data_IF_086283434020
#
_entry.id   IF_086283434020
#
_cell.length_a   1.000
_cell.length_b   1.000
_cell.length_c   1.000
_cell.angle_alpha   90.00
_cell.angle_beta   90.00
_cell.angle_gamma   90.00
#
_symmetry.space_group_name_H-M   'P 1'
#
loop_
_entity.id
_entity.type
_entity.pdbx_description
1 polymer ?
#
# COMPACT_ATOMS: atom_id res chain seq x y z
N UNK A 1 16.20 3.46 1.55
CA UNK A 1 15.21 4.21 2.52
C UNK A 1 14.07 4.21 2.18
N UNK A 2 12.67 4.02 3.54
CA UNK A 2 11.50 4.20 3.54
C UNK A 2 10.80 4.39 2.64
N UNK A 3 11.21 6.14 1.96
CA UNK A 3 10.38 6.75 1.26
C UNK A 3 10.16 6.28 -0.02
N UNK A 4 11.59 5.35 -0.52
CA UNK A 4 11.44 4.63 -1.77
C UNK A 4 10.62 3.51 -1.99
N UNK A 5 10.97 2.56 -0.80
CA UNK A 5 9.91 1.55 -0.32
C UNK A 5 7.87 1.90 -0.52
N UNK A 6 7.77 2.68 0.34
CA UNK A 6 6.53 3.78 -0.03
C UNK A 6 6.14 4.12 -1.38
N UNK A 7 7.14 4.63 -1.92
CA UNK A 7 6.50 4.75 -3.34
C UNK A 7 6.84 3.77 -4.36
N UNK A 8 7.62 2.52 -4.29
CA UNK A 8 7.32 1.72 -5.04
C UNK A 8 6.28 0.89 -4.78
N UNK A 9 5.41 0.65 -3.19
CA UNK A 9 4.30 0.08 -3.24
C UNK A 9 3.35 0.82 -3.85
N UNK A 10 3.23 2.16 -3.24
CA UNK A 10 2.14 3.19 -4.16
C UNK A 10 2.16 2.72 -5.69
N UNK A 11 3.28 2.39 -6.12
CA UNK A 11 3.20 2.69 -7.89
C UNK A 11 2.89 1.20 -8.23
N UNK A 12 3.24 -0.50 -6.92
CA UNK A 12 2.93 -1.57 -7.34
C UNK A 12 1.41 -1.76 -7.29
N UNK A 13 0.79 -0.90 -6.24
CA UNK A 13 -0.45 -1.32 -6.07
C UNK A 13 -1.35 -0.63 -7.05
N UNK A 14 -0.96 0.47 -7.15
CA UNK A 14 -1.46 1.35 -8.66
C UNK A 14 -1.83 0.28 -9.49
N UNK A 15 -0.70 -0.43 -10.21
CA UNK A 15 -0.10 -1.34 -11.25
C UNK A 15 -1.04 -2.32 -10.93
N UNK A 16 -1.31 -3.48 -10.16
CA UNK A 16 -2.28 -4.45 -9.71
C UNK A 16 -3.73 -3.75 -9.75
N UNK A 17 -3.81 -2.37 -9.25
CA UNK A 17 -5.39 -2.45 -9.44
C UNK A 17 -5.65 -1.84 -10.68
N UNK A 18 -5.07 -1.77 -11.39
CA UNK A 18 -5.68 -1.37 -13.35
C UNK A 18 -5.76 -3.19 -13.69
N UNK A 19 -4.80 -3.72 -13.01
CA UNK A 19 -5.03 -4.98 -13.71
C UNK A 19 -6.26 -6.10 -13.34
N UNK A 20 -6.48 -6.14 -12.02
CA UNK A 20 -7.60 -5.91 -11.16
C UNK A 20 -9.20 -4.86 -11.84
N UNK A 21 -9.35 -4.29 -11.85
CA UNK A 21 -10.16 -3.67 -13.11
C UNK A 21 -10.43 -3.93 -14.43
N UNK A 22 -9.67 -4.70 -14.45
CA UNK A 22 -9.63 -4.94 -16.36
C UNK A 22 -9.71 -6.30 -16.62
N UNK A 23 -9.77 -7.23 -14.93
CA UNK A 23 -10.82 -8.75 -15.33
C UNK A 23 -11.98 -8.49 -14.91
N UNK A 24 -12.05 -7.38 -13.94
CA UNK A 24 -13.67 -7.37 -13.45
C UNK A 24 -14.60 -6.48 -15.06
N UNK A 25 -13.49 -6.12 -15.60
CA UNK A 25 -14.71 -5.20 -16.83
C UNK A 25 -14.77 -6.69 -18.01
N UNK A 26 -13.69 -7.55 -18.08
CA UNK A 26 -14.09 -8.78 -18.91
C UNK A 26 -14.85 -9.24 -18.15
N UNK A 27 -15.37 -9.99 -17.47
CA UNK A 27 -15.90 -10.74 -16.45
C UNK A 27 -17.59 -9.57 -16.53
N UNK A 28 -17.69 -8.40 -16.61
CA UNK A 28 -18.84 -7.83 -16.76
C UNK A 28 -19.24 -7.99 -17.95
N UNK A 29 -18.44 -7.67 -19.10
CA UNK A 29 -18.84 -7.75 -20.71
C UNK A 29 -19.08 -9.71 -20.93
N UNK A 30 -18.86 -10.43 -20.28
CA UNK A 30 -19.12 -11.96 -19.97
C UNK A 30 -20.79 -11.50 -19.50
N UNK A 31 -20.59 -11.57 -18.56
CA UNK A 31 -22.33 -11.22 -18.12
C UNK A 31 -23.39 -10.44 -18.94
N UNK A 32 -22.83 -9.15 -19.55
CA UNK A 32 -23.94 -8.71 -20.42
C UNK A 32 -24.34 -9.73 -21.92
N UNK A 33 -23.05 -10.43 -21.92
CA UNK A 33 -23.39 -10.95 -23.01
C UNK A 33 -24.33 -12.16 -22.87
N UNK A 34 -23.73 -12.94 -21.67
CA UNK A 34 -24.89 -14.05 -21.42
C UNK A 34 -26.32 -13.27 -20.91
N UNK A 35 -26.71 -12.04 -20.06
CA UNK A 35 -28.21 -11.97 -20.34
C UNK A 35 -28.60 -11.76 -21.47
N UNK A 36 -27.98 -10.35 -22.15
CA UNK A 36 -28.34 -10.30 -23.55
C UNK A 36 -28.67 -11.84 -24.65
N UNK A 37 -27.74 -12.86 -24.32
CA UNK A 37 -28.82 -14.68 -25.04
C UNK A 37 -30.06 -14.78 -23.79
N UNK A 38 -29.99 -14.91 -22.91
CA UNK A 38 -31.20 -15.32 -22.03
C UNK A 38 -32.35 -14.62 -22.18
N UNK A 39 -32.16 -13.10 -22.54
CA UNK A 39 -33.12 -12.48 -23.31
C UNK A 39 -33.60 -12.38 -24.24
N UNK A 40 -33.24 -12.80 -25.26
CA UNK A 40 -33.41 -13.63 -26.69
C UNK A 40 -34.02 -14.73 -26.36
N UNK A 41 -33.70 -15.61 -25.78
CA UNK A 41 -34.21 -17.08 -25.43
C UNK A 41 -35.39 -16.54 -24.87
N UNK A 42 -36.39 -15.84 -23.72
CA UNK A 42 -36.95 -15.81 -23.21
C UNK A 42 -38.17 -14.76 -24.28
N UNK A 43 -37.49 -13.95 -25.20
CA UNK A 43 -38.31 -13.64 -26.02
C UNK A 43 -38.64 -14.79 -27.11
N UNK A 44 -38.18 -15.23 -27.78
CA UNK A 44 -38.05 -16.26 -28.59
C UNK A 44 -39.56 -17.28 -27.96
N UNK A 45 -39.63 -18.06 -26.74
CA UNK A 45 -40.20 -18.68 -26.09
C UNK A 45 -41.66 -18.06 -25.35
N UNK A 46 -41.71 -16.79 -25.28
CA UNK A 46 -42.60 -15.82 -25.46
C UNK A 46 -43.84 -16.08 -26.92
N UNK A 47 -42.80 -15.75 -28.19
CA UNK A 47 -43.41 -16.07 -29.36
C UNK A 47 -44.40 -16.93 -29.60
N UNK A 48 -43.61 -18.17 -29.25
CA UNK A 48 -44.38 -19.54 -29.36
C UNK A 48 -45.60 -19.87 -28.34
N UNK A 49 -45.36 -18.79 -27.07
CA UNK A 49 -46.43 -18.97 -26.29
C UNK A 49 -46.02 -19.82 -25.10
N UNK A 50 -44.65 -20.38 -24.36
CA UNK A 50 -44.26 -20.89 -23.55
C UNK A 50 -43.40 -21.11 -22.24
N UNK A 51 -43.79 -19.25 -22.51
CA UNK A 51 -43.36 -18.28 -21.08
C UNK A 51 -44.03 -17.15 -21.02
N UNK A 52 -44.21 -16.36 -19.40
CA UNK A 52 -44.80 -15.68 -19.96
C UNK A 52 -44.40 -14.09 -19.78
N UNK A 53 -44.99 -12.81 -20.19
CA UNK A 53 -44.59 -11.41 -20.42
C UNK A 53 -43.35 -11.04 -19.40
N UNK A 54 -43.89 -11.73 -17.83
CA UNK A 54 -42.83 -10.71 -16.56
C UNK A 54 -42.21 -12.24 -16.93
N UNK A 55 -41.76 -12.90 -17.38
CA UNK A 55 -40.05 -13.79 -17.59
C UNK A 55 -39.21 -12.83 -18.63
N UNK A 56 -40.07 -12.25 -19.56
CA UNK A 56 -39.47 -11.27 -20.77
C UNK A 56 -38.77 -10.43 -19.81
N UNK A 57 -39.42 -9.64 -19.37
CA UNK A 57 -39.30 -8.35 -18.23
C UNK A 57 -38.36 -8.71 -17.49
N UNK A 58 -38.51 -10.09 -16.60
CA UNK A 58 -37.12 -10.57 -15.50
C UNK A 58 -35.89 -10.48 -15.87
N UNK A 59 -35.87 -10.68 -17.50
CA UNK A 59 -34.88 -11.23 -18.03
C UNK A 59 -34.27 -9.81 -18.81
N UNK A 60 -35.32 -8.64 -19.49
CA UNK A 60 -34.84 -7.22 -19.68
C UNK A 60 -34.04 -6.64 -18.51
N UNK A 61 -34.70 -6.95 -17.16
CA UNK A 61 -33.83 -6.26 -16.17
C UNK A 61 -32.72 -6.86 -15.56
N UNK A 62 -32.52 -7.65 -15.85
CA UNK A 62 -31.05 -8.55 -15.87
C UNK A 62 -30.01 -7.99 -17.26
N UNK A 63 -30.14 -7.56 -18.33
CA UNK A 63 -29.84 -6.81 -19.35
C UNK A 63 -29.33 -5.98 -18.71
N UNK A 64 -29.96 -5.01 -18.31
CA UNK A 64 -30.03 -3.25 -17.56
C UNK A 64 -29.11 -3.10 -16.32
N UNK A 65 -29.39 -4.38 -15.57
CA UNK A 65 -28.70 -4.42 -14.46
C UNK A 65 -26.83 -4.72 -14.87
N UNK A 66 -26.95 -5.45 -15.67
CA UNK A 66 -25.13 -6.24 -16.41
C UNK A 66 -24.80 -5.11 -17.05
N UNK A 67 -25.50 -4.30 -18.06
CA UNK A 67 -24.99 -3.13 -18.76
C UNK A 67 -25.04 -1.77 -17.83
N UNK A 68 -25.14 -1.40 -16.48
CA UNK A 68 -24.97 -0.80 -15.75
C UNK A 68 -23.62 -1.15 -14.47
N UNK A 69 -23.55 -2.49 -14.79
CA UNK A 69 -22.49 -2.79 -13.63
C UNK A 69 -20.87 -2.72 -14.45
N UNK A 70 -20.87 -2.84 -15.59
CA UNK A 70 -20.04 -2.95 -17.00
C UNK A 70 -19.98 -1.27 -16.93
N UNK A 71 -20.72 -0.66 -17.31
CA UNK A 71 -20.53 1.05 -17.08
C UNK A 71 -19.61 1.29 -16.02
N UNK A 72 -19.74 0.81 -14.82
CA UNK A 72 -19.54 1.23 -13.70
C UNK A 72 -18.10 0.66 -13.48
N UNK A 73 -17.45 -0.85 -14.21
CA UNK A 73 -16.41 -1.34 -13.77
C UNK A 73 -15.60 -0.76 -15.11
N UNK A 74 -16.32 -0.44 -16.33
CA UNK A 74 -15.56 0.71 -17.73
C UNK A 74 -14.86 1.99 -17.05
N UNK A 75 -15.36 2.16 -15.96
CA UNK A 75 -15.07 3.99 -15.69
C UNK A 75 -13.92 3.22 -14.71
N UNK A 76 -14.48 2.63 -13.09
CA UNK A 76 -13.35 2.22 -12.55
C UNK A 76 -11.61 1.73 -13.39
N UNK A 77 -11.90 0.89 -14.01
CA UNK A 77 -10.64 0.70 -15.01
C UNK A 77 -10.02 2.34 -15.95
N UNK A 78 -11.01 3.21 -15.80
CA UNK A 78 -10.31 4.29 -17.02
C UNK A 78 -9.86 5.40 -15.74
N UNK A 79 -10.49 5.23 -14.21
CA UNK A 79 -9.55 5.85 -12.87
C UNK A 79 -8.44 5.58 -12.43
N UNK A 80 -8.63 4.20 -12.48
CA UNK A 80 -7.11 3.46 -12.15
C UNK A 80 -6.08 3.56 -12.72
N UNK A 81 -6.05 3.89 -14.81
CA UNK A 81 -5.31 4.19 -15.58
C UNK A 81 -4.51 5.55 -14.84
N UNK A 82 -5.79 6.51 -14.82
CA UNK A 82 -5.23 7.94 -14.35
C UNK A 82 -4.66 8.15 -13.23
N UNK A 83 -4.89 7.11 -12.27
CA UNK A 83 -3.98 7.07 -10.94
C UNK A 83 -2.32 6.35 -11.47
N UNK A 84 -2.47 5.30 -12.31
CA UNK A 84 -1.28 4.70 -12.03
C UNK A 84 -0.38 5.95 -13.37
N UNK A 85 -0.91 6.64 -14.48
CA UNK A 85 0.04 7.44 -14.97
C UNK A 85 0.27 8.86 -14.21
N UNK A 86 -0.73 9.24 -12.99
CA UNK A 86 0.03 10.42 -12.19
C UNK A 86 1.30 9.89 -11.53
N UNK A 87 0.94 8.35 -10.93
CA UNK A 87 1.97 8.40 -10.17
C UNK A 87 3.78 8.12 -11.03
N UNK A 88 3.56 7.20 -12.43
CA UNK A 88 4.47 7.20 -13.04
C UNK A 88 5.01 8.59 -13.65
N UNK A 89 3.99 9.89 -13.62
CA UNK A 89 4.60 10.92 -14.67
C UNK A 89 4.34 11.08 -15.93
N UNK A 90 3.30 10.27 -16.21
CA UNK A 90 3.30 10.05 -17.74
C UNK A 90 2.17 10.63 -18.29
N UNK A 91 2.46 11.58 -19.52
CA UNK A 91 1.48 12.16 -19.87
C UNK A 91 0.15 11.62 -20.12
N UNK A 92 -1.20 11.96 -20.29
CA UNK A 92 -2.68 11.43 -20.60
C UNK A 92 -2.55 11.33 -21.65
N UNK A 93 -2.08 10.97 -22.92
CA UNK A 93 -1.94 10.98 -24.48
C UNK A 93 -0.86 9.80 -24.65
N UNK A 94 0.02 9.52 -23.32
CA UNK A 94 0.83 8.36 -23.82
C UNK A 94 0.16 7.15 -23.06
N UNK A 95 0.06 6.45 -24.67
CA UNK A 95 -0.30 4.69 -24.34
C UNK A 95 0.40 3.77 -23.96
N UNK A 96 0.09 2.98 -22.35
CA UNK A 96 1.14 2.34 -22.62
C UNK A 96 0.28 0.88 -22.23
N UNK A 97 0.99 -0.55 -22.04
CA UNK A 97 0.36 -1.95 -22.81
C UNK A 97 0.95 -2.71 -21.60
N UNK A 98 0.14 -3.19 -20.56
CA UNK A 98 -0.25 -3.84 -19.57
C UNK A 98 0.39 -5.25 -20.04
N UNK A 99 1.12 -6.18 -19.89
CA UNK A 99 1.30 -8.11 -19.56
C UNK A 99 0.24 -7.76 -18.87
N UNK A 100 -0.82 -8.93 -19.07
CA UNK A 100 -1.99 -9.34 -18.62
C UNK A 100 -1.40 -10.89 -17.86
N UNK A 101 -0.18 -10.89 -17.63
CA UNK A 101 -0.16 -12.27 -17.26
C UNK A 101 0.86 -12.64 -16.07
N UNK A 102 -0.14 -12.23 -14.88
CA UNK A 102 0.13 -12.61 -13.67
C UNK A 102 -0.14 -13.80 -12.97
N UNK A 103 0.54 -14.96 -13.05
CA UNK A 103 0.26 -16.44 -12.40
C UNK A 103 0.50 -16.19 -10.75
N UNK A 104 -0.59 -17.03 -10.88
CA UNK A 104 -1.14 -17.24 -9.22
C UNK A 104 -0.23 -18.51 -9.02
N UNK A 105 0.98 -17.26 -7.97
CA UNK A 105 1.91 -17.96 -7.36
C UNK A 105 2.26 -17.00 -6.03
N UNK A 106 1.65 -17.47 -4.72
CA UNK A 106 2.10 -17.43 -3.80
C UNK A 106 3.55 -17.61 -3.32
N UNK A 107 4.60 -17.20 -3.29
CA UNK A 107 5.89 -17.71 -2.79
C UNK A 107 6.06 -17.72 -1.55
N UNK A 108 5.22 -18.51 -0.76
CA UNK A 108 5.39 -18.60 0.47
C UNK A 108 6.71 -19.20 1.42
N UNK A 109 7.81 -18.55 1.32
CA UNK A 109 8.78 -18.41 2.44
C UNK A 109 8.01 -19.19 3.51
N UNK A 110 8.80 -19.71 4.85
CA UNK A 110 8.10 -20.07 6.61
C UNK A 110 8.84 -18.81 6.96
N UNK A 111 7.59 -18.58 7.93
CA UNK A 111 7.58 -17.49 8.75
C UNK A 111 8.58 -17.38 9.47
N UNK A 112 9.89 -18.25 9.90
CA UNK A 112 11.33 -18.02 10.12
C UNK A 112 11.86 -17.04 9.51
N UNK A 113 11.41 -17.83 7.97
CA UNK A 113 12.35 -17.03 6.97
C UNK A 113 11.78 -15.92 6.74
N UNK A 114 10.83 -15.17 6.84
CA UNK A 114 9.96 -14.22 6.83
C UNK A 114 10.48 -13.17 7.81
N UNK A 115 10.64 -13.78 9.10
CA UNK A 115 11.09 -12.47 10.48
C UNK A 115 12.63 -12.66 10.13
N UNK A 116 13.26 -13.49 10.20
CA UNK A 116 14.74 -13.01 9.54
C UNK A 116 15.15 -12.07 8.45
N UNK A 117 14.96 -12.28 7.49
CA UNK A 117 14.86 -11.30 6.50
C UNK A 117 14.25 -9.79 6.91
N UNK A 118 12.95 -9.93 7.60
CA UNK A 118 12.84 -8.84 7.63
C UNK A 118 13.22 -8.02 8.96
N UNK A 119 13.49 -8.88 9.80
CA UNK A 119 14.63 -8.21 11.14
C UNK A 119 15.89 -7.13 10.87
N UNK A 120 16.50 -7.94 9.19
CA UNK A 120 17.78 -7.52 8.68
C UNK A 120 17.76 -6.78 7.49
N UNK A 121 17.12 -6.74 7.13
CA UNK A 121 16.87 -5.80 5.92
C UNK A 121 15.61 -4.72 6.17
N UNK A 122 14.52 -4.66 7.00
CA UNK A 122 14.11 -2.85 7.30
C UNK A 122 14.90 -1.75 8.18
N UNK A 123 14.25 -1.02 7.19
CA UNK A 123 14.65 0.36 7.35
C UNK A 123 14.76 0.93 8.83
N UNK A 124 13.21 0.61 9.62
CA UNK A 124 12.95 1.17 10.85
C UNK A 124 13.70 1.04 12.22
N UNK A 125 14.37 -0.88 11.99
CA UNK A 125 15.43 -1.33 12.73
C UNK A 125 16.92 -0.20 12.84
N UNK A 126 17.48 -0.39 11.08
CA UNK A 126 18.25 0.54 11.18
C UNK A 126 18.17 1.94 11.49
N UNK A 127 17.13 2.19 11.72
CA UNK A 127 16.72 4.07 11.94
C UNK A 127 17.14 3.92 13.67
N UNK A 128 16.27 2.87 14.15
CA UNK A 128 16.41 2.46 15.94
C UNK A 128 17.90 2.58 16.43
N UNK A 129 19.05 1.73 15.40
CA UNK A 129 20.24 1.89 15.29
C UNK A 129 20.74 3.40 15.78
N UNK A 130 20.65 4.03 14.35
CA UNK A 130 20.87 5.07 14.50
C UNK A 130 20.61 5.99 15.09
N UNK A 131 19.59 6.07 15.69
CA UNK A 131 19.37 7.06 16.55
C UNK A 131 19.66 6.67 18.22
N UNK A 132 19.89 5.16 18.30
CA UNK A 132 20.86 4.59 19.42
C UNK A 132 22.09 5.09 19.57
N UNK A 133 22.82 4.94 18.32
CA UNK A 133 24.18 5.96 18.30
C UNK A 133 24.09 7.37 18.46
N UNK A 134 23.09 7.76 18.14
CA UNK A 134 22.55 9.59 18.53
C UNK A 134 23.15 9.64 19.87
N UNK A 135 22.31 9.38 20.20
CA UNK A 135 21.93 9.32 21.86
C UNK A 135 23.23 8.80 22.68
N UNK A 136 24.17 7.70 22.49
CA UNK A 136 25.57 7.84 22.63
C UNK A 136 26.24 8.99 22.89
N UNK A 137 25.67 9.70 21.54
CA UNK A 137 27.00 10.75 21.55
C UNK A 137 26.18 12.12 22.06
N UNK A 138 24.85 12.10 21.92
CA UNK A 138 24.67 13.21 22.85
C UNK A 138 24.89 13.04 24.70
N UNK A 139 25.09 12.16 25.24
CA UNK A 139 25.71 11.40 26.48
C UNK A 139 26.97 11.86 26.96
N UNK A 140 27.71 11.50 25.51
CA UNK A 140 29.11 11.67 26.08
C UNK A 140 29.44 13.33 25.48
N UNK A 141 28.48 14.02 24.99
CA UNK A 141 28.29 15.56 24.85
C UNK A 141 28.16 15.91 26.28
N UNK A 142 26.96 15.57 26.50
CA UNK A 142 26.87 16.18 28.16
C UNK A 142 27.92 15.82 28.99
N UNK A 143 28.32 14.10 29.24
CA UNK A 143 29.52 14.45 30.17
C UNK A 143 31.06 15.45 29.67
N UNK A 144 30.99 15.41 28.59
CA UNK A 144 31.76 16.98 28.23
C UNK A 144 31.85 18.04 28.73
N UNK A 145 30.54 18.41 28.85
CA UNK A 145 30.56 19.58 29.81
C UNK A 145 30.85 19.96 30.98
N UNK A 146 31.14 18.59 32.02
CA UNK A 146 32.06 18.72 32.67
C UNK A 146 33.65 19.06 32.72
N UNK A 147 34.43 19.52 31.23
CA UNK A 147 35.64 19.72 31.28
C UNK A 147 35.85 21.39 30.83
N UNK A 148 37.33 21.94 30.69
CA UNK A 148 36.95 23.05 30.19
C UNK A 148 36.64 23.35 28.65
N UNK A 149 36.41 24.27 28.20
CA UNK A 149 36.52 24.65 26.48
C UNK A 149 37.47 25.78 26.68
N UNK A 150 38.59 25.61 25.65
CA UNK A 150 39.48 26.26 24.61
C UNK A 150 39.41 26.65 23.31
N UNK A 151 39.04 28.30 23.60
CA UNK A 151 38.46 28.79 22.13
C UNK A 151 39.86 29.81 21.39
N UNK A 152 40.53 29.39 20.60
CA UNK A 152 41.25 30.87 19.84
C UNK A 152 40.18 31.91 19.25
N UNK A 153 40.56 32.98 19.75
CA UNK A 153 39.59 34.34 18.66
C UNK A 153 40.36 34.98 18.07
N UNK A 154 40.06 35.76 17.11
CA UNK A 154 40.64 36.76 16.39
C UNK A 154 39.73 37.30 15.98
N UNK A 155 40.23 38.67 15.81
CA UNK A 155 39.15 39.97 15.78
C UNK A 155 40.19 40.99 14.63
N UNK A 156 39.51 41.62 13.56
CA UNK A 156 40.44 42.23 12.83
C UNK A 156 39.33 43.71 12.68
N UNK A 157 39.40 44.30 13.04
CA UNK A 157 38.74 45.79 12.90
C UNK A 157 39.26 46.97 12.05
N UNK A 158 38.36 47.49 11.02
CA UNK A 158 39.01 48.56 9.82
C UNK A 158 37.57 49.52 10.41
N UNK A 159 38.18 51.35 11.21
CA UNK A 159 37.58 51.75 11.29
C UNK A 159 37.62 53.23 10.33
N UNK A 160 36.77 53.38 9.61
CA UNK A 160 36.88 54.84 9.06
C UNK A 160 35.84 56.00 9.81
N UNK A 161 36.84 56.52 10.47
CA UNK A 161 36.29 57.45 11.16
C UNK A 161 36.62 59.65 10.57
N UNK A 162 35.26 59.71 10.52
CA UNK A 162 35.18 61.09 9.74
C UNK A 162 35.44 62.18 10.67
N UNK A 163 36.56 62.75 10.63
CA UNK A 163 36.58 63.99 11.83
C UNK A 163 36.80 65.46 11.36
N UNK A 164 36.66 66.14 11.82
CA UNK A 164 36.73 67.69 11.56
C UNK A 164 38.05 68.18 10.38
N UNK A 165 38.84 67.35 10.60
CA UNK A 165 40.10 67.55 10.08
C UNK A 165 40.55 66.94 8.78
N UNK A 166 40.14 65.60 8.79
CA UNK A 166 39.72 64.64 7.78
C UNK A 166 39.68 63.40 7.83
N UNK A 167 40.31 61.86 7.18
CA UNK A 167 39.47 60.97 7.65
C UNK A 167 40.44 60.12 8.29
N UNK A 168 40.07 59.55 9.45
CA UNK A 168 41.43 58.48 10.06
C UNK A 168 40.94 57.31 9.70
N UNK A 169 42.32 56.45 8.96
CA UNK A 169 42.09 55.05 9.13
C UNK A 169 42.98 54.56 9.89
N UNK A 170 42.42 53.75 10.98
CA UNK A 170 42.76 52.91 11.93
C UNK A 170 42.14 51.37 11.55
N UNK A 171 43.38 50.44 11.77
CA UNK A 171 43.23 48.91 11.60
C UNK A 171 43.81 47.99 12.66
N UNK A 172 42.87 47.72 13.56
CA UNK A 172 43.16 47.21 15.03
C UNK A 172 43.02 45.62 14.32
N UNK A 173 43.80 44.96 15.29
CA UNK A 173 43.57 43.10 15.37
C UNK A 173 43.73 42.92 16.43
N UNK A 174 43.32 42.06 16.95
CA UNK A 174 43.75 40.90 18.70
C UNK A 174 43.47 39.81 18.02
N UNK A 175 44.24 38.68 18.37
CA UNK A 175 44.27 37.06 18.43
C UNK A 175 44.81 37.02 20.22
N UNK A 176 43.64 36.13 20.93
CA UNK A 176 43.74 35.64 21.87
C UNK A 176 43.13 34.54 22.55
N UNK A 177 43.93 33.61 23.11
CA UNK A 177 43.33 32.24 23.80
C UNK A 177 42.11 32.43 24.34
N UNK A 178 40.76 31.45 25.09
CA UNK A 178 40.17 31.83 25.56
C UNK A 178 39.52 30.26 26.48
N UNK A 179 40.15 30.35 27.67
CA UNK A 179 39.69 29.15 28.52
C UNK A 179 38.78 29.58 29.46
N UNK A 180 37.91 28.46 29.28
CA UNK A 180 36.31 28.88 29.72
C UNK A 180 36.30 27.49 30.63
N UNK A 181 35.97 27.71 32.13
CA UNK A 181 36.23 26.45 33.03
C UNK A 181 34.79 26.36 33.84
N UNK A 182 34.07 25.68 33.85
CA UNK A 182 32.76 25.72 34.88
C UNK A 182 32.74 25.13 35.81
N UNK A 183 32.82 26.40 37.24
CA UNK A 183 32.58 25.71 38.42
C UNK A 183 31.86 25.70 38.93
N UNK A 184 30.18 26.68 38.94
CA UNK A 184 28.87 26.19 39.50
C UNK A 184 27.87 26.36 38.35
N UNK A 185 26.80 25.92 38.04
CA UNK A 185 25.77 25.74 37.37
C UNK A 185 24.20 26.05 38.32
N UNK A 186 23.97 25.62 39.10
CA UNK A 186 23.16 25.69 39.87
C UNK A 186 22.59 24.27 39.63
N UNK A 187 23.44 22.77 39.07
CA UNK A 187 23.09 21.67 38.74
C UNK A 187 22.49 21.46 37.27
N UNK A 188 22.80 22.68 36.07
CA UNK A 188 22.27 22.07 34.96
C UNK A 188 22.80 21.43 34.11
N UNK A 189 24.08 21.28 34.41
CA UNK A 189 25.24 19.84 34.48
C UNK A 189 24.41 18.87 34.53
N UNK A 190 24.16 18.65 36.01
CA UNK A 190 24.17 17.23 36.01
C UNK A 190 22.65 16.73 35.40
N UNK A 191 21.66 17.45 35.43
CA UNK A 191 20.39 17.35 35.18
C UNK A 191 20.23 16.94 32.97
N UNK A 192 21.03 17.58 32.88
CA UNK A 192 21.48 17.58 31.25
C UNK A 192 22.04 16.36 31.22
N UNK A 193 23.38 15.58 31.70
CA UNK A 193 23.77 14.67 32.17
C UNK A 193 22.83 13.25 32.40
N UNK A 194 21.81 13.62 32.80
CA UNK A 194 20.81 12.20 33.98
C UNK A 194 20.05 12.32 32.59
N UNK A 195 19.38 13.37 32.25
CA UNK A 195 18.64 13.27 30.98
C UNK A 195 18.89 12.57 29.84
N UNK A 196 20.07 12.93 29.49
CA UNK A 196 20.92 12.26 27.95
C UNK A 196 20.76 10.21 28.21
N UNK A 197 21.52 10.72 29.74
CA UNK A 197 21.14 9.26 29.77
C UNK A 197 20.05 8.02 30.08
N UNK A 198 19.09 8.98 30.69
CA UNK A 198 17.73 8.40 30.63
C UNK A 198 16.95 8.65 28.95
N UNK A 199 17.20 9.34 28.26
CA UNK A 199 17.14 9.38 26.58
C UNK A 199 17.71 8.66 25.93
N UNK A 200 19.08 7.42 26.54
CA UNK A 200 19.75 6.53 25.50
C UNK A 200 19.23 5.40 26.71
N UNK A 201 18.46 4.98 27.73
CA UNK A 201 18.35 4.02 27.93
C UNK A 201 16.82 4.13 27.18
N UNK A 202 16.10 4.70 27.38
CA UNK A 202 14.95 4.89 26.87
C UNK A 202 14.64 4.35 25.12
N UNK A 203 15.92 4.68 24.58
CA UNK A 203 16.00 4.35 23.12
C UNK A 203 16.32 2.50 23.07
N UNK A 204 16.85 1.78 23.83
CA UNK A 204 17.21 0.38 23.78
C UNK A 204 15.57 -0.17 24.07
N UNK A 205 14.64 0.73 24.77
CA UNK A 205 13.15 0.04 25.05
C UNK A 205 12.56 -0.36 23.59
N UNK A 206 12.54 1.70 23.15
CA UNK A 206 11.64 1.51 21.77
C UNK A 206 12.47 0.55 20.87
N UNK A 207 14.16 0.18 20.82
CA UNK A 207 14.06 -0.71 19.81
C UNK A 207 13.60 -1.99 20.23
N UNK A 208 13.48 -2.56 21.38
CA UNK A 208 13.11 -3.82 21.38
C UNK A 208 11.58 -3.42 21.21
N UNK A 209 10.64 -2.30 21.31
CA UNK A 209 9.47 -2.15 20.99
C UNK A 209 9.28 -2.56 19.25
N UNK A 210 10.31 -2.13 18.80
CA UNK A 210 10.38 -1.63 16.78
C UNK A 210 10.38 -3.19 16.59
N UNK A 211 11.16 -4.09 17.63
CA UNK A 211 11.52 -5.52 17.34
C UNK A 211 10.31 -6.30 17.57
N UNK A 212 9.53 -6.00 18.21
CA UNK A 212 7.65 -6.79 18.89
C UNK A 212 7.49 -6.25 17.27
N UNK A 213 6.94 -5.34 16.92
CA UNK A 213 6.16 -4.26 16.55
C UNK A 213 6.40 -5.45 14.94
N UNK A 214 7.69 -5.34 14.38
CA UNK A 214 7.78 -5.41 13.04
C UNK A 214 7.35 -7.33 12.97
N UNK A 215 7.89 -7.90 14.37
CA UNK A 215 7.36 -9.53 14.48
C UNK A 215 6.32 -9.34 14.11
N UNK A 216 5.08 -8.58 15.05
CA UNK A 216 3.95 -8.65 14.57
C UNK A 216 2.86 -8.61 13.58
N UNK A 217 3.83 -7.09 12.71
CA UNK A 217 3.28 -7.05 11.80
C UNK A 217 3.46 -8.36 10.39
N UNK A 218 4.73 -8.81 10.61
CA UNK A 218 5.64 -9.86 9.66
C UNK A 218 4.54 -10.67 9.84
N UNK A 219 4.37 -11.41 11.06
CA UNK A 219 3.74 -12.72 11.44
C UNK A 219 1.95 -12.35 11.16
N UNK A 220 1.02 -11.44 11.26
CA UNK A 220 0.27 -11.06 10.70
C UNK A 220 0.16 -10.68 9.22
N UNK A 221 0.65 -10.10 8.41
CA UNK A 221 1.00 -10.83 7.20
C UNK A 221 0.67 -11.61 6.43
N UNK A 222 2.01 -12.51 7.22
CA UNK A 222 2.03 -14.53 7.03
C UNK A 222 1.04 -14.70 7.10
N UNK A 223 0.37 -14.81 8.21
CA UNK A 223 -1.20 -15.75 8.53
C UNK A 223 -2.11 -15.13 7.55
N UNK A 224 -1.89 -13.66 7.13
CA UNK A 224 -3.13 -13.51 6.07
C UNK A 224 -3.30 -13.77 4.76
N UNK A 225 -1.94 -13.56 4.42
CA UNK A 225 -1.53 -14.27 3.05
C UNK A 225 -1.85 -16.15 2.96
N UNK A 226 -1.30 -16.34 3.77
CA UNK A 226 -1.61 -18.10 4.18
C UNK A 226 -3.39 -18.24 3.96
N UNK A 227 -4.25 -17.78 4.86
CA UNK A 227 -5.31 -17.34 4.74
C UNK A 227 -6.33 -16.97 3.59
N UNK A 228 -5.72 -15.95 2.94
CA UNK A 228 -6.08 -15.75 1.08
C UNK A 228 -5.87 -16.53 0.37
N UNK A 229 -4.47 -17.49 0.73
CA UNK A 229 -3.74 -18.40 -0.24
C UNK A 229 -5.66 -20.07 -0.25
N UNK A 230 -5.82 -20.00 0.76
CA UNK A 230 -6.82 -20.98 1.06
C UNK A 230 -8.25 -20.90 0.78
N UNK A 231 -8.29 -19.20 1.00
CA UNK A 231 -9.45 -18.90 0.59
C UNK A 231 -9.85 -19.00 -1.60
N UNK A 232 -8.54 -18.55 -1.69
CA UNK A 232 -8.76 -18.95 -3.34
C UNK A 232 -8.91 -20.24 -3.49
N UNK A 233 -8.53 -21.22 -2.59
CA UNK A 233 -8.96 -22.86 -3.34
C UNK A 233 -10.22 -22.87 -2.64
N UNK A 234 -10.91 -22.39 -1.72
CA UNK A 234 -12.07 -22.45 -1.77
C UNK A 234 -13.06 -21.88 -2.67
N UNK A 235 -12.83 -20.84 -3.06
CA UNK A 235 -13.86 -19.87 -4.10
C UNK A 235 -13.91 -20.90 -5.48
N UNK A 236 -12.26 -21.29 -5.48
CA UNK A 236 -12.30 -21.81 -7.09
C UNK A 236 -13.52 -23.23 -7.17
N UNK A 237 -13.53 -23.70 -6.31
CA UNK A 237 -14.34 -25.15 -5.96
C UNK A 237 -16.08 -24.20 -6.01
N UNK A 238 -16.11 -23.25 -5.43
CA UNK A 238 -17.39 -21.93 -5.28
C UNK A 238 -17.53 -21.73 -6.83
N UNK A 239 -16.84 -21.35 -7.66
CA UNK A 239 -16.88 -21.22 -9.07
C UNK A 239 -17.30 -22.04 -9.93
N UNK A 240 -16.56 -23.46 -9.20
CA UNK A 240 -16.61 -25.20 -10.29
C UNK A 240 -18.69 -25.23 -9.92
N UNK A 241 -18.65 -25.21 -8.55
CA UNK A 241 -20.34 -25.60 -8.08
C UNK A 241 -21.23 -24.64 -8.67
N UNK A 242 -20.96 -23.30 -8.77
CA UNK A 242 -22.24 -22.23 -8.98
C UNK A 242 -22.24 -22.29 -10.92
N UNK A 243 -20.88 -22.23 -11.90
CA UNK A 243 -21.01 -23.03 -13.04
C UNK A 243 -21.49 -23.79 -13.65
N UNK A 244 -22.04 -24.85 -12.40
CA UNK A 244 -22.66 -26.30 -12.88
C UNK A 244 -24.06 -25.95 -12.01
N UNK A 245 -24.34 -25.05 -11.76
CA UNK A 245 -25.39 -24.70 -11.48
C UNK A 245 -26.09 -23.80 -12.41
N UNK A 246 -25.85 -22.77 -13.03
CA UNK A 246 -25.78 -22.31 -13.80
C UNK A 246 -26.59 -23.25 -15.12
N UNK A 247 -25.06 -23.92 -15.56
CA UNK A 247 -25.40 -25.21 -16.65
C UNK A 247 -26.69 -26.16 -16.47
N UNK A 248 -27.49 -26.02 -15.36
CA UNK A 248 -28.19 -27.24 -14.90
C UNK A 248 -29.63 -26.42 -15.22
N UNK A 249 -29.58 -25.36 -14.24
CA UNK A 249 -30.87 -24.14 -14.23
C UNK A 249 -31.15 -24.09 -15.82
N UNK A 250 -29.85 -23.59 -16.75
CA UNK A 250 -30.31 -23.35 -18.09
C UNK A 250 -31.05 -24.42 -19.21
N UNK A 251 -30.28 -25.45 -18.80
CA UNK A 251 -30.99 -26.82 -19.22
C UNK A 251 -32.38 -27.04 -19.21
N UNK A 252 -32.73 -27.02 -17.45
CA UNK A 252 -34.01 -27.18 -17.06
C UNK A 252 -35.01 -25.66 -17.62
N UNK A 253 -34.42 -24.25 -18.00
CA UNK A 253 -35.23 -23.50 -18.59
C UNK A 253 -35.32 -23.87 -20.04
N UNK A 254 -34.44 -24.52 -20.77
CA UNK A 254 -34.52 -24.79 -22.06
C UNK A 254 -35.42 -25.93 -22.25
N UNK A 255 -35.51 -26.99 -21.62
CA UNK A 255 -36.31 -27.93 -21.48
C UNK A 255 -37.96 -27.91 -20.76
N UNK A 256 -37.99 -26.27 -20.46
CA UNK A 256 -39.60 -25.98 -19.95
C UNK A 256 -39.53 -26.75 -18.44
N UNK A 257 -39.45 -26.79 -17.57
CA UNK A 257 -39.02 -27.36 -16.54
C UNK A 257 -38.39 -26.96 -15.53
N UNK A 258 -37.62 -25.62 -15.89
CA UNK A 258 -37.30 -25.06 -14.76
C UNK A 258 -37.82 -23.35 -15.65
N UNK A 259 -37.32 -22.26 -14.33
CA UNK A 259 -37.45 -20.77 -14.87
C UNK A 259 -36.69 -19.92 -14.70
N UNK A 260 -36.94 -19.19 -15.65
CA UNK A 260 -36.07 -17.93 -15.97
C UNK A 260 -35.19 -17.41 -14.96
N UNK A 261 -36.27 -16.86 -14.05
CA UNK A 261 -35.41 -17.18 -12.32
C UNK A 261 -34.43 -17.56 -11.81
N UNK A 262 -34.41 -18.79 -11.91
CA UNK A 262 -33.28 -19.78 -11.66
C UNK A 262 -32.08 -19.45 -12.42
N UNK A 263 -32.36 -19.19 -13.41
CA UNK A 263 -31.40 -18.82 -14.73
C UNK A 263 -30.63 -18.12 -14.63
N UNK A 264 -31.41 -16.51 -13.97
CA UNK A 264 -30.69 -15.41 -13.42
C UNK A 264 -30.18 -15.66 -12.38
N UNK A 265 -30.88 -16.00 -11.19
CA UNK A 265 -30.51 -16.24 -9.86
C UNK A 265 -28.60 -17.01 -9.94
N UNK A 266 -28.73 -18.18 -10.81
CA UNK A 266 -28.00 -18.95 -10.47
C UNK A 266 -26.37 -18.20 -11.65
N UNK A 267 -26.84 -17.18 -12.27
CA UNK A 267 -25.84 -16.41 -13.12
C UNK A 267 -25.50 -15.26 -12.26
N UNK A 268 -26.40 -14.73 -11.67
CA UNK A 268 -25.60 -13.81 -10.53
C UNK A 268 -24.75 -14.51 -9.49
N UNK A 269 -24.95 -15.74 -8.98
CA UNK A 269 -24.13 -16.45 -7.86
C UNK A 269 -22.58 -16.62 -8.57
N UNK A 270 -22.67 -17.03 -9.89
CA UNK A 270 -21.79 -17.78 -10.79
C UNK A 270 -20.74 -16.49 -10.77
N UNK A 271 -20.82 -15.39 -11.00
CA UNK A 271 -20.64 -13.85 -11.25
C UNK A 271 -20.35 -13.66 -9.85
N UNK A 272 -20.50 -13.67 -8.99
CA UNK A 272 -20.26 -13.03 -7.64
C UNK A 272 -18.93 -13.83 -7.41
N UNK A 273 -19.45 -15.22 -7.11
CA UNK A 273 -17.79 -16.20 -7.10
C UNK A 273 -16.70 -16.03 -7.40
N UNK A 274 -16.93 -15.56 -9.72
CA UNK A 274 -15.79 -15.12 -9.98
C UNK A 274 -15.41 -13.84 -9.54
N UNK A 275 -16.19 -12.75 -9.20
CA UNK A 275 -15.54 -11.67 -8.68
C UNK A 275 -14.82 -11.24 -7.51
N UNK A 276 -15.27 -12.46 -6.59
CA UNK A 276 -14.73 -12.36 -5.71
C UNK A 276 -13.15 -13.29 -5.38
N UNK A 277 -13.32 -14.25 -6.42
CA UNK A 277 -11.96 -14.71 -6.52
C UNK A 277 -10.72 -13.31 -7.19
N UNK A 278 -11.48 -13.02 -8.13
CA UNK A 278 -10.84 -12.01 -8.42
C UNK A 278 -10.41 -10.84 -7.46
N UNK A 279 -10.94 -10.69 -6.36
CA UNK A 279 -10.86 -9.59 -5.45
C UNK A 279 -10.19 -10.19 -4.70
N UNK A 280 -9.77 -10.96 -4.07
CA UNK A 280 -9.33 -12.32 -3.21
C UNK A 280 -7.97 -12.25 -3.27
N UNK A 281 -7.42 -12.54 -5.22
CA UNK A 281 -6.51 -12.82 -5.98
C UNK A 281 -5.31 -11.47 -5.99
N UNK A 282 -6.20 -10.34 -6.11
CA UNK A 282 -5.06 -8.41 -6.05
C UNK A 282 -5.46 -8.93 -5.07
N UNK A 283 -5.98 -8.94 -3.47
CA UNK A 283 -5.41 -8.52 -2.12
C UNK A 283 -4.27 -8.94 -2.10
N UNK A 284 -4.34 -10.00 -2.66
CA UNK A 284 -3.66 -11.42 -2.05
C UNK A 284 -1.81 -11.03 -2.92
N UNK A 285 -2.06 -10.65 -3.72
CA UNK A 285 -0.83 -10.08 -4.67
C UNK A 285 -0.24 -8.45 -3.61
N UNK A 286 -1.36 -7.83 -3.50
CA UNK A 286 -0.81 -6.35 -2.64
C UNK A 286 -0.55 -6.61 -1.46
N UNK A 287 -1.07 -7.98 -0.71
CA UNK A 287 -0.41 -8.26 0.81
C UNK A 287 1.11 -9.07 0.40
N UNK A 288 1.50 -9.89 -0.49
CA UNK A 288 2.75 -10.01 -0.66
C UNK A 288 3.76 -9.39 -0.95
N UNK A 289 3.54 -8.01 -2.36
CA UNK A 289 3.48 -6.55 -1.92
C UNK A 289 4.41 -6.24 -1.13
N UNK A 290 3.42 -5.77 -0.15
CA UNK A 290 3.77 -5.19 1.68
C UNK A 290 4.80 -5.92 1.91
N UNK A 291 4.08 -7.43 1.95
CA UNK A 291 5.47 -8.33 3.13
C UNK A 291 6.85 -8.02 2.02
N UNK A 292 6.75 -7.92 1.18
CA UNK A 292 8.36 -8.11 0.60
C UNK A 292 9.00 -6.02 0.53
N UNK A 293 8.00 -5.33 0.30
CA UNK A 293 8.15 -4.07 -0.44
C UNK A 293 8.59 -3.26 1.52
N UNK A 294 7.71 -3.92 2.48
CA UNK A 294 7.96 -3.10 3.90
C UNK A 294 9.17 -4.02 4.75
#
# INVERSE_FOLDING_TARGET
CKAHQNKALEIASAFLSVLKNKELVNLSEKRLERAKKYYQLAQAKLKVGLVSYADVLKSKVEVKSAESNLISASNALSLSHIELKNLLGLKKEEEYQLDSRIEFSFLLISLEESLSEALSKRPEIKEKEEEGMQAEYAYQLAKKDYFPSLSLKGNYDYYLNRELSGYSDTNDWTVYLAVEIPIFDAGVRHSRLRRAKLDQEKLQFTKEESIRDITGEVSTAFFNLKNLEKLIEAQEEEITAAAESLRLATGRYREGVGSILEVVDAQIELVSAETDKVNTFFDGQLAMANLILS
#
